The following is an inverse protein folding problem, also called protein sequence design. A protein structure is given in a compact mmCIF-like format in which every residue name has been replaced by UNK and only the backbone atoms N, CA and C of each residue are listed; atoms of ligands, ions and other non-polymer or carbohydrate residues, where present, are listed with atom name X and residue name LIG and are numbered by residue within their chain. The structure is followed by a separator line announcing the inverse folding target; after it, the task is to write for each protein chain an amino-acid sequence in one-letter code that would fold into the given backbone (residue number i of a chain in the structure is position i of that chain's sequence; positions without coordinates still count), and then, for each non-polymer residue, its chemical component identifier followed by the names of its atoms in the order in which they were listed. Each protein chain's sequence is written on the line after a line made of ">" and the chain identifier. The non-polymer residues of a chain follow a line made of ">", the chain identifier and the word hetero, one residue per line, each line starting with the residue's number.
data_IF_414587994889
#
_entry.id   IF_414587994889
#
_cell.length_a   1.000
_cell.length_b   1.000
_cell.length_c   1.000
_cell.angle_alpha   90.00
_cell.angle_beta   90.00
_cell.angle_gamma   90.00
#
_symmetry.space_group_name_H-M   'P 1'
#
loop_
_entity.id
_entity.type
_entity.pdbx_description
1 polymer ?
#
# COMPACT_ATOMS: atom_id res chain seq x y z
N UNK A 1 -16.93 -8.28 2.80
CA UNK A 1 -15.49 -7.98 3.47
C UNK A 1 -14.66 -6.94 2.57
N UNK A 2 -14.83 -6.76 1.19
CA UNK A 2 -13.92 -5.59 0.71
C UNK A 2 -14.87 -4.29 0.70
N UNK A 3 -16.52 -4.15 0.22
CA UNK A 3 -17.23 -3.38 0.86
C UNK A 3 -16.85 -2.27 2.24
N UNK A 4 -16.49 -3.25 3.14
CA UNK A 4 -16.17 -2.82 4.95
C UNK A 4 -15.02 -2.05 4.73
N UNK A 5 -13.93 -2.76 3.53
CA UNK A 5 -12.61 -2.39 3.51
C UNK A 5 -12.29 -1.10 3.35
N UNK A 6 -13.15 -1.01 1.76
CA UNK A 6 -13.35 0.26 1.15
C UNK A 6 -13.99 1.31 1.83
N UNK A 7 -14.94 1.05 2.41
CA UNK A 7 -15.72 2.47 3.40
C UNK A 7 -14.51 2.76 4.86
N UNK A 8 -14.03 1.62 5.23
CA UNK A 8 -12.91 2.36 5.92
C UNK A 8 -11.79 3.11 5.50
N UNK A 9 -11.24 2.70 4.38
CA UNK A 9 -10.53 3.12 3.75
C UNK A 9 -10.67 4.48 3.46
N UNK A 10 -11.83 5.17 2.55
CA UNK A 10 -12.29 6.57 2.14
C UNK A 10 -12.62 7.10 3.72
N UNK A 11 -13.39 6.84 4.55
CA UNK A 11 -13.52 7.55 5.68
C UNK A 11 -12.85 8.11 7.13
N UNK A 12 -11.61 7.06 7.11
CA UNK A 12 -10.54 7.38 7.82
C UNK A 12 -9.41 7.67 7.38
N UNK A 13 -8.80 6.56 6.14
CA UNK A 13 -7.43 6.38 5.82
C UNK A 13 -7.21 7.37 5.38
N UNK A 14 -8.06 7.72 3.76
CA UNK A 14 -8.02 8.51 2.79
C UNK A 14 -7.78 9.89 3.25
N UNK A 15 -8.50 10.34 4.52
CA UNK A 15 -8.77 12.23 4.43
C UNK A 15 -7.24 11.99 5.32
N UNK A 16 -6.69 11.00 6.19
CA UNK A 16 -5.06 11.24 7.07
C UNK A 16 -4.52 11.35 5.66
N UNK A 17 -4.04 10.30 4.80
CA UNK A 17 -3.27 10.16 3.77
C UNK A 17 -2.95 11.70 2.78
N UNK A 18 -4.33 12.01 2.26
CA UNK A 18 -4.35 13.23 1.51
C UNK A 18 -3.63 14.63 2.19
N UNK A 19 -4.10 14.26 3.72
CA UNK A 19 -3.28 15.34 4.32
C UNK A 19 -1.96 15.62 4.21
N UNK A 20 -1.40 14.98 4.01
CA UNK A 20 0.19 14.26 3.21
C UNK A 20 0.06 14.06 2.20
N UNK A 21 -0.50 14.54 1.10
CA UNK A 21 -0.32 14.55 -0.47
C UNK A 21 0.00 13.33 -0.72
N UNK A 22 -0.60 12.01 0.16
CA UNK A 22 -0.37 10.89 -0.54
C UNK A 22 -1.97 9.93 -1.03
N UNK A 23 -2.15 8.56 -1.25
CA UNK A 23 -3.16 8.60 -1.27
C UNK A 23 -3.26 7.08 -1.23
N UNK A 24 -4.49 5.95 -1.34
CA UNK A 24 -4.26 4.54 -0.98
C UNK A 24 -5.14 4.14 -2.12
N UNK A 25 -4.75 2.50 -2.64
CA UNK A 25 -5.59 2.02 -4.08
C UNK A 25 -5.21 0.54 -3.23
N UNK A 26 -6.98 -0.06 -2.58
CA UNK A 26 -7.10 -1.60 -2.43
C UNK A 26 -6.96 -1.93 -3.59
N UNK A 27 -5.94 -3.44 -3.74
CA UNK A 27 -5.84 -4.85 -4.67
C UNK A 27 -6.71 -5.38 -4.22
N UNK A 28 -6.08 -6.18 -3.37
CA UNK A 28 -6.73 -7.72 -3.17
C UNK A 28 -7.16 -7.56 -1.70
N UNK A 29 -8.47 -8.99 -1.47
CA UNK A 29 -8.64 -9.42 -0.35
C UNK A 29 -8.63 -10.82 -0.23
N UNK A 30 -7.48 -11.43 0.18
CA UNK A 30 -7.89 -12.85 0.31
C UNK A 30 -7.51 -13.50 1.57
N UNK A 31 -7.81 -14.65 2.36
CA UNK A 31 -7.74 -15.31 3.97
C UNK A 31 -7.26 -14.07 4.81
N UNK A 32 -7.73 -13.02 5.16
CA UNK A 32 -7.88 -11.81 6.01
C UNK A 32 -6.86 -11.18 5.81
N UNK A 33 -5.98 -11.35 4.51
CA UNK A 33 -4.20 -10.51 4.48
C UNK A 33 -5.20 -9.59 3.22
N UNK A 34 -4.94 -8.04 3.25
CA UNK A 34 -5.41 -7.07 2.42
C UNK A 34 -3.64 -6.62 1.90
N UNK A 35 -4.33 -6.24 0.57
CA UNK A 35 -2.96 -5.65 -0.27
C UNK A 35 -3.99 -4.76 -0.96
N UNK A 36 -2.75 -3.88 -0.63
CA UNK A 36 -2.46 -1.84 -0.93
C UNK A 36 -1.35 -1.73 -1.27
N UNK A 37 -2.08 -0.98 -2.60
CA UNK A 37 -0.63 0.02 -3.27
C UNK A 37 -0.50 1.86 -2.35
N UNK A 38 0.39 2.36 -1.60
CA UNK A 38 0.24 3.61 -1.71
C UNK A 38 0.34 4.19 -3.13
N UNK A 39 -0.20 5.96 -2.85
CA UNK A 39 0.01 6.52 -4.08
C UNK A 39 0.22 7.87 -3.88
N UNK A 40 0.63 9.03 -4.39
CA UNK A 40 1.38 9.82 -4.39
C UNK A 40 2.52 9.88 -3.93
N UNK A 41 2.74 11.46 -2.38
CA UNK A 41 4.16 11.50 -2.18
C UNK A 41 4.19 10.15 -0.88
N UNK A 42 3.22 9.40 -0.15
CA UNK A 42 3.41 8.07 0.35
C UNK A 42 4.23 7.16 -0.49
N UNK A 43 3.79 6.76 -1.28
CA UNK A 43 4.93 5.79 -2.57
C UNK A 43 5.89 6.08 -2.50
N UNK A 44 6.59 6.92 -2.23
CA UNK A 44 8.25 7.43 -2.24
C UNK A 44 9.19 7.32 -1.52
N UNK A 45 8.38 8.01 -0.10
CA UNK A 45 9.25 7.85 1.24
C UNK A 45 9.07 6.75 2.14
N UNK A 46 10.46 6.60 2.09
CA UNK A 46 10.55 4.49 2.48
C UNK A 46 10.74 4.78 3.80
N UNK A 47 11.20 6.09 4.61
CA UNK A 47 10.87 6.33 6.27
C UNK A 47 9.76 6.21 6.54
N UNK A 48 8.59 6.74 5.75
CA UNK A 48 6.67 6.54 6.29
C UNK A 48 6.50 5.27 5.45
N UNK A 49 6.99 4.88 4.72
CA UNK A 49 6.00 2.91 3.88
C UNK A 49 5.55 2.22 5.54
N UNK A 50 6.44 2.04 6.39
CA UNK A 50 6.26 1.33 7.36
C UNK A 50 5.34 1.82 8.36
N UNK A 51 5.48 3.09 8.75
CA UNK A 51 4.96 4.03 9.59
C UNK A 51 3.19 3.63 9.11
N UNK A 52 3.46 4.22 8.04
CA UNK A 52 1.59 4.23 7.10
C UNK A 52 1.20 2.69 7.08
N UNK A 53 2.05 1.82 6.43
CA UNK A 53 1.48 0.66 6.22
C UNK A 53 0.83 0.21 8.24
N UNK A 54 1.58 0.66 9.10
CA UNK A 54 1.07 0.01 10.67
C UNK A 54 -0.06 0.46 10.72
N UNK A 55 -0.06 2.42 10.35
CA UNK A 55 -1.84 3.41 10.53
C UNK A 55 -2.92 2.40 9.62
N UNK A 56 -2.67 1.97 8.26
CA UNK A 56 -3.59 1.37 7.64
C UNK A 56 -3.90 0.50 8.32
N UNK A 57 -3.19 -0.71 8.56
CA UNK A 57 -3.51 -1.66 9.21
C UNK A 57 -4.34 -1.86 10.80
N UNK A 58 -3.93 -0.79 11.38
CA UNK A 58 -4.52 -0.84 12.63
C UNK A 58 -5.96 -0.28 12.54
N UNK A 59 -5.99 0.87 11.67
CA UNK A 59 -7.40 1.17 11.42
C UNK A 59 -7.86 0.36 10.63
N UNK A 60 -7.69 -0.47 9.79
CA UNK A 60 -8.40 -1.96 9.30
C UNK A 60 -8.58 -2.64 10.29
N UNK A 61 -7.51 -3.10 11.12
CA UNK A 61 -7.92 -4.06 12.34
C UNK A 61 -9.21 -3.30 13.32
N UNK A 62 -8.97 -2.31 13.82
CA UNK A 62 -10.16 -2.01 14.47
C UNK A 62 -11.40 -1.82 14.14
N UNK A 63 -11.90 -1.56 13.11
CA UNK A 63 -13.23 -2.09 12.38
C UNK A 63 -13.38 -2.94 12.05
N UNK A 64 -12.54 -3.97 11.79
CA UNK A 64 -12.84 -5.26 10.85
C UNK A 64 -11.47 -6.20 11.45
N UNK A 65 -11.97 -6.66 12.53
CA UNK A 65 -11.24 -7.73 13.53
C UNK A 65 -10.80 -9.13 12.56
N UNK A 66 -11.64 -9.54 11.90
CA UNK A 66 -11.57 -10.21 10.74
C UNK A 66 -9.83 -9.93 9.86
N UNK A 67 -9.05 -8.96 9.79
CA UNK A 67 -8.58 -8.69 9.22
C UNK A 67 -6.81 -9.76 9.88
N UNK A 68 -6.39 -10.41 9.41
CA UNK A 68 -4.68 -10.79 9.99
C UNK A 68 -3.29 -9.82 9.62
N UNK A 69 -3.90 -9.36 8.17
CA UNK A 69 -2.39 -8.48 7.74
C UNK A 69 -2.50 -7.64 6.84
N UNK A 70 -1.75 -5.93 6.49
CA UNK A 70 -1.76 -5.43 5.49
C UNK A 70 -0.49 -5.86 4.92
N UNK A 71 -1.05 -5.70 3.81
CA UNK A 71 0.46 -6.21 3.03
C UNK A 71 0.75 -5.06 1.42
N UNK A 72 2.22 -4.24 1.77
CA UNK A 72 1.92 -3.14 0.85
C UNK A 72 2.87 -3.66 -0.25
N UNK A 73 2.09 -3.53 -1.83
CA UNK A 73 2.51 -4.08 -2.84
C UNK A 73 2.74 -2.93 -3.72
N UNK A 74 4.35 -2.66 -3.59
CA UNK A 74 5.13 -1.75 -4.66
C UNK A 74 5.37 -2.51 -6.27
N UNK A 75 4.54 -2.73 -7.15
CA UNK A 75 4.97 -3.26 -8.44
C UNK A 75 5.44 -2.08 -8.98
N UNK A 76 7.36 -3.18 -9.15
CA UNK A 76 8.15 -2.39 -10.16
C UNK A 76 8.05 -3.71 -11.53
N UNK A 77 7.52 -2.90 -12.92
CA UNK A 77 6.55 -3.51 -13.75
C UNK A 77 7.98 -4.56 -14.32
N UNK A 78 7.69 -5.11 -15.29
CA UNK A 78 8.98 -6.66 -15.47
C UNK A 78 9.67 -6.13 -16.51
N UNK A 79 8.99 -4.77 -17.25
CA UNK A 79 9.85 -3.94 -18.28
C UNK A 79 10.93 -3.37 -17.47
N UNK A 80 10.61 -2.86 -16.58
CA UNK A 80 11.23 -1.63 -15.39
C UNK A 80 12.52 -2.42 -14.88
N UNK A 81 11.83 -3.95 -14.16
CA UNK A 81 12.84 -4.57 -14.00
C UNK A 81 13.83 -4.83 -14.92
N UNK A 82 13.97 -5.38 -15.96
CA UNK A 82 14.67 -5.95 -17.22
C UNK A 82 15.20 -4.61 -17.91
N UNK A 83 14.97 -3.04 -17.98
CA UNK A 83 15.62 -2.30 -18.30
C UNK A 83 16.68 -1.78 -16.88
N UNK A 84 16.90 -2.18 -16.12
CA UNK A 84 17.30 -1.49 -14.23
C UNK A 84 18.49 -3.01 -14.69
N UNK A 85 18.00 -4.02 -14.80
CA UNK A 85 18.99 -5.19 -15.37
C UNK A 85 20.01 -4.75 -16.24
N UNK A 86 19.32 -4.31 -17.82
CA UNK A 86 20.53 -4.09 -18.48
C UNK A 86 21.23 -2.87 -18.56
N UNK A 87 20.87 -2.22 -17.66
CA UNK A 87 21.69 -1.10 -17.52
C UNK A 87 23.12 -1.20 -16.59
N UNK A 88 22.42 -1.92 -15.08
CA UNK A 88 23.25 -2.64 -13.87
C UNK A 88 24.39 -3.67 -15.39
N UNK A 89 24.01 -4.62 -15.92
CA UNK A 89 25.16 -5.63 -16.45
C UNK A 89 25.86 -5.13 -17.76
N UNK A 90 25.73 -3.45 -18.21
CA UNK A 90 26.83 -2.79 -19.16
C UNK A 90 28.20 -2.40 -18.32
N UNK A 91 28.34 -2.69 -17.67
CA UNK A 91 29.62 -2.15 -16.52
C UNK A 91 30.65 -3.65 -16.58
N UNK A 92 30.43 -4.43 -17.53
CA UNK A 92 31.06 -5.45 -17.48
C UNK A 92 32.21 -5.64 -18.85
#
# INVERSE_FOLDING_TARGET
>A
MREKVLKVIEEKIRPYLNSHNGDIELLDIKNGIVKIRLLGQCSGCISAKYTVQDVVETSLRNEIPEIKEVQLIDYVSEETIYMAKKILSKNI
#
